data_IF_167964148164
#
_entry.id   IF_167964148164
#
_cell.length_a   1.000
_cell.length_b   1.000
_cell.length_c   1.000
_cell.angle_alpha   90.00
_cell.angle_beta   90.00
_cell.angle_gamma   90.00
#
_symmetry.space_group_name_H-M   'P 1'
#
loop_
_entity.id
_entity.type
_entity.pdbx_description
1 polymer ?
#
# COMPACT_ATOMS: atom_id res chain seq x y z
N UNK A 1 23.20 -4.22 -9.87
CA UNK A 1 21.71 -3.81 -10.51
C UNK A 1 20.91 -3.67 -9.08
N UNK A 2 20.66 -2.40 -8.25
CA UNK A 2 19.73 -2.98 -7.52
C UNK A 2 18.03 -3.12 -8.06
N UNK A 3 17.19 -3.77 -7.51
CA UNK A 3 15.80 -4.21 -8.63
C UNK A 3 14.74 -3.25 -8.06
N UNK A 4 14.32 -2.56 -8.60
CA UNK A 4 13.39 -1.55 -8.13
C UNK A 4 11.94 -2.42 -7.69
N UNK A 5 11.93 -2.01 -6.28
CA UNK A 5 10.86 -2.13 -4.93
C UNK A 5 9.60 -1.82 -5.19
N UNK A 6 8.55 -2.20 -5.68
CA UNK A 6 7.36 -1.31 -5.65
C UNK A 6 6.16 -2.30 -4.80
N UNK A 7 6.09 -1.54 -3.49
CA UNK A 7 5.38 -2.22 -2.27
C UNK A 7 3.90 -1.48 -2.71
N UNK A 8 2.83 -2.47 -2.21
CA UNK A 8 1.37 -2.56 -2.05
C UNK A 8 0.91 -2.67 -1.00
N UNK A 9 0.61 -1.48 0.09
CA UNK A 9 0.22 -1.60 1.36
C UNK A 9 -1.35 -1.17 1.65
N UNK A 10 -2.10 -2.69 1.92
CA UNK A 10 -3.46 -2.53 2.00
C UNK A 10 -3.38 -2.76 3.92
N UNK A 11 -3.86 -1.37 4.63
CA UNK A 11 -4.23 -1.34 6.22
C UNK A 11 -5.09 -2.35 6.35
N UNK A 12 -4.90 -3.21 6.80
CA UNK A 12 -6.25 -4.13 7.90
C UNK A 12 -6.62 -3.57 9.04
N UNK A 13 -8.18 -3.72 9.16
CA UNK A 13 -8.90 -3.27 10.15
C UNK A 13 -8.41 -1.57 10.82
N UNK A 14 -9.48 -0.73 10.82
CA UNK A 14 -9.64 0.55 11.10
C UNK A 14 -8.89 0.61 12.66
N UNK A 15 -9.21 -0.06 13.61
CA UNK A 15 -8.84 -0.10 14.66
C UNK A 15 -6.98 -0.46 15.15
N UNK A 16 -6.87 -1.05 14.23
CA UNK A 16 -5.41 -1.59 14.23
C UNK A 16 -4.89 -0.48 13.77
N UNK A 17 -5.50 0.15 12.58
CA UNK A 17 -4.65 1.28 11.86
C UNK A 17 -4.29 2.73 12.54
N UNK A 18 -5.28 3.04 13.42
CA UNK A 18 -5.29 3.99 14.50
C UNK A 18 -4.39 3.49 15.70
N UNK A 19 -4.09 2.22 16.01
CA UNK A 19 -3.33 1.98 17.03
C UNK A 19 -1.54 2.33 16.33
N UNK A 20 -1.54 2.01 15.86
CA UNK A 20 -0.30 1.63 14.78
C UNK A 20 0.06 2.21 13.83
N UNK A 21 -0.41 3.59 13.22
CA UNK A 21 -0.09 4.21 12.05
C UNK A 21 1.40 4.90 12.33
N UNK A 22 1.61 5.62 13.92
CA UNK A 22 3.25 5.92 13.97
C UNK A 22 4.61 4.69 13.82
N UNK A 23 3.69 3.91 14.24
CA UNK A 23 4.97 2.88 13.87
C UNK A 23 5.12 2.18 12.70
N UNK A 24 4.65 2.49 11.28
CA UNK A 24 4.59 2.06 9.98
C UNK A 24 5.65 3.55 9.39
N UNK A 25 5.85 4.52 9.97
CA UNK A 25 6.93 5.13 9.06
C UNK A 25 8.53 4.65 8.57
N UNK A 26 8.78 3.65 9.60
CA UNK A 26 10.05 3.32 9.48
C UNK A 26 10.09 1.86 8.31
N UNK A 27 8.96 1.45 8.05
CA UNK A 27 8.66 0.19 7.62
C UNK A 27 8.64 0.07 6.23
N UNK A 28 8.74 1.16 4.95
CA UNK A 28 8.52 1.01 3.94
C UNK A 28 9.86 2.03 3.00
N UNK A 29 11.27 2.15 3.67
CA UNK A 29 12.09 3.06 3.64
C UNK A 29 12.96 1.84 2.36
N UNK A 30 12.67 0.86 2.55
CA UNK A 30 13.31 0.30 0.99
C UNK A 30 12.48 -0.11 -0.15
N UNK A 31 11.43 0.80 -0.30
CA UNK A 31 10.33 0.61 -1.01
C UNK A 31 10.64 1.94 -2.23
N UNK A 32 11.07 1.61 -3.20
CA UNK A 32 11.22 3.07 -4.34
C UNK A 32 9.54 3.75 -4.98
N UNK A 33 8.33 2.88 -4.84
CA UNK A 33 7.67 3.14 -5.24
C UNK A 33 6.68 2.59 -3.85
N UNK A 34 6.27 3.23 -3.11
CA UNK A 34 5.17 2.80 -2.00
C UNK A 34 3.44 3.10 -2.53
N UNK A 35 2.70 2.08 -2.82
CA UNK A 35 1.08 2.10 -3.14
C UNK A 35 0.36 1.71 -1.82
N UNK A 36 0.02 3.31 -1.38
CA UNK A 36 -1.21 2.96 -0.36
C UNK A 36 -2.79 2.70 -0.53
N UNK A 37 -3.65 1.91 0.02
CA UNK A 37 -4.91 1.71 -0.49
C UNK A 37 -5.49 1.99 0.51
N UNK A 38 -7.11 1.94 0.67
CA UNK A 38 -8.01 2.29 1.60
C UNK A 38 -7.98 0.97 2.37
N UNK A 39 -8.53 1.12 3.75
CA UNK A 39 -8.31 0.25 4.37
C UNK A 39 -9.43 -0.85 4.16
N UNK A 40 -8.96 -2.15 4.52
CA UNK A 40 -9.64 -3.70 4.45
C UNK A 40 -10.07 -3.43 6.02
N UNK A 41 -11.35 -2.92 5.95
CA UNK A 41 -12.46 -2.79 7.61
C UNK A 41 -12.40 -4.38 7.97
N UNK A 42 -12.28 -5.76 7.71
CA UNK A 42 -12.59 -6.70 8.29
C UNK A 42 -13.72 -7.05 9.26
N UNK A 43 -14.50 -6.58 8.80
CA UNK A 43 -16.12 -6.20 9.74
C UNK A 43 -15.96 -4.83 10.68
N UNK A 44 -15.28 -3.77 10.52
CA UNK A 44 -15.41 -2.77 11.03
C UNK A 44 -16.10 -1.84 10.59
N UNK A 45 -16.81 -1.15 11.51
CA UNK A 45 -17.31 0.06 11.08
C UNK A 45 -15.78 1.01 10.49
N UNK A 46 -16.07 2.11 9.44
CA UNK A 46 -15.43 3.02 9.12
C UNK A 46 -15.03 3.85 10.69
N UNK A 47 -14.01 4.10 10.66
CA UNK A 47 -13.91 5.38 11.91
C UNK A 47 -13.26 6.87 11.45
N UNK A 48 -13.66 7.45 11.45
CA UNK A 48 -13.97 8.89 11.02
C UNK A 48 -12.54 9.36 10.84
N UNK A 49 -11.87 9.81 10.04
CA UNK A 49 -10.18 10.57 9.61
C UNK A 49 -9.40 8.73 9.65
N UNK A 50 -9.47 7.91 10.08
CA UNK A 50 -8.84 6.73 9.42
C UNK A 50 -8.61 6.46 8.49
N UNK A 51 -8.77 6.43 7.15
CA UNK A 51 -8.37 5.93 5.95
C UNK A 51 -6.51 5.71 5.53
N UNK A 52 -6.38 4.94 4.54
CA UNK A 52 -4.95 4.70 4.31
C UNK A 52 -4.00 6.61 4.50
N UNK A 53 -4.81 7.29 3.87
CA UNK A 53 -4.07 8.71 3.56
C UNK A 53 -3.41 9.18 5.24
N UNK A 54 -3.97 9.08 6.33
CA UNK A 54 -2.96 8.80 7.25
C UNK A 54 -1.55 8.70 7.43
N UNK A 55 -1.65 7.21 7.04
CA UNK A 55 -0.53 6.61 6.74
C UNK A 55 0.92 7.54 6.05
N UNK A 56 0.30 8.18 4.78
CA UNK A 56 0.99 9.04 3.74
C UNK A 56 1.52 10.53 4.56
N UNK A 57 -0.09 11.17 5.14
CA UNK A 57 0.49 12.32 5.97
C UNK A 57 2.19 11.34 6.93
N UNK A 58 1.54 10.66 7.75
CA UNK A 58 2.88 10.23 9.02
C UNK A 58 4.21 10.12 8.19
N UNK A 59 4.49 9.33 7.11
CA UNK A 59 5.21 9.23 6.03
C UNK A 59 5.99 10.04 5.46
N UNK A 60 5.22 11.26 5.15
CA UNK A 60 5.82 12.36 4.95
C UNK A 60 6.33 13.53 5.94
N UNK A 61 5.79 13.39 7.16
CA UNK A 61 6.09 13.76 8.43
C UNK A 61 7.55 13.43 8.68
N UNK A 62 7.13 11.74 8.76
CA UNK A 62 8.48 11.13 8.97
C UNK A 62 9.96 11.30 8.33
N UNK A 63 9.99 12.26 6.73
CA UNK A 63 11.09 11.91 5.94
C UNK A 63 11.09 11.09 4.75
N UNK A 64 9.74 10.63 4.62
CA UNK A 64 10.03 9.59 3.73
C UNK A 64 10.33 10.45 2.44
N UNK A 65 11.28 9.79 1.59
CA UNK A 65 11.44 10.22 0.09
C UNK A 65 11.55 9.69 -0.95
N UNK A 66 10.89 8.79 -0.93
CA UNK A 66 10.71 7.86 -2.25
C UNK A 66 9.39 8.21 -3.05
N UNK A 67 8.80 7.38 -3.80
CA UNK A 67 7.35 7.78 -4.58
C UNK A 67 6.58 7.37 -3.47
N UNK A 68 5.29 8.40 -3.35
CA UNK A 68 4.01 7.46 -2.45
C UNK A 68 3.42 7.67 -3.29
N UNK A 69 2.19 6.67 -3.36
CA UNK A 69 0.75 6.48 -4.49
C UNK A 69 -0.29 6.03 -3.45
N UNK A 70 -1.53 6.90 -3.56
CA UNK A 70 -2.32 6.58 -3.45
C UNK A 70 -3.76 6.33 -3.99
N UNK A 71 -3.93 4.86 -4.25
CA UNK A 71 -4.89 4.01 -5.01
C UNK A 71 -6.06 3.58 -3.60
N UNK A 72 -7.33 4.33 -3.86
CA UNK A 72 -8.10 3.50 -2.68
C UNK A 72 -8.34 1.86 -3.00
N UNK A 73 -8.20 2.30 -4.40
CA UNK A 73 -9.46 0.66 -4.70
C UNK A 73 -8.07 -0.68 -5.56
N UNK A 74 -8.44 -1.74 -5.06
CA UNK A 74 -7.31 -2.46 -5.58
C UNK A 74 -7.26 -3.04 -6.85
N UNK A 75 -8.89 -2.91 -7.96
CA UNK A 75 -8.90 -3.18 -9.05
C UNK A 75 -8.01 -1.47 -9.39
N UNK A 76 -7.39 -0.68 -9.48
CA UNK A 76 -7.18 0.31 -9.89
C UNK A 76 -5.73 0.17 -9.66
N UNK A 77 -5.23 -0.53 -8.56
CA UNK A 77 -3.87 -0.76 -8.33
C UNK A 77 -3.38 -1.73 -9.36
N UNK A 78 -3.90 -3.24 -9.37
CA UNK A 78 -3.74 -4.17 -10.69
C UNK A 78 -3.30 -3.21 -12.15
N UNK A 79 -4.68 -2.38 -12.45
CA UNK A 79 -4.21 -1.36 -13.76
C UNK A 79 -3.31 -0.20 -13.51
N UNK A 80 -2.59 0.12 -12.24
CA UNK A 80 -1.41 0.77 -12.26
C UNK A 80 -0.64 0.19 -12.33
N UNK A 81 -0.13 -1.02 -11.72
CA UNK A 81 0.51 -1.92 -11.64
C UNK A 81 0.96 -2.49 -13.51
N UNK A 82 -0.10 -2.74 -13.91
CA UNK A 82 0.27 -3.66 -15.64
C UNK A 82 0.77 -2.22 -16.34
N UNK A 83 0.51 -1.14 -16.27
CA UNK A 83 0.71 0.00 -17.01
C UNK A 83 2.26 0.69 -16.32
N UNK A 84 2.91 0.19 -15.36
CA UNK A 84 4.15 1.07 -14.70
C UNK A 84 5.07 -0.32 -14.59
N UNK A 85 4.80 -1.33 -14.14
CA UNK A 85 6.01 -2.44 -14.06
C UNK A 85 6.89 -2.68 -15.11
N UNK A 86 8.08 -2.80 -15.15
CA UNK A 86 8.79 -3.14 -15.85
C UNK A 86 9.61 -4.11 -15.64
N UNK A 87 10.43 -4.95 -16.39
CA UNK A 87 11.36 -6.18 -16.24
C UNK A 87 12.41 -5.92 -15.28
N UNK A 88 12.15 -6.78 -14.18
CA UNK A 88 13.34 -6.93 -13.22
C UNK A 88 12.72 -6.24 -11.93
N UNK A 89 11.43 -5.74 -11.69
CA UNK A 89 10.75 -4.93 -10.84
C UNK A 89 10.41 -6.14 -9.56
N UNK A 90 10.48 -5.55 -8.15
CA UNK A 90 10.26 -6.54 -7.56
C UNK A 90 8.77 -6.04 -6.93
N UNK A 91 7.53 -6.78 -7.01
CA UNK A 91 6.41 -6.10 -6.24
C UNK A 91 6.38 -7.09 -5.16
N UNK A 92 6.15 -6.40 -4.24
CA UNK A 92 5.39 -6.65 -2.79
C UNK A 92 4.06 -6.66 -2.36
N UNK A 93 3.50 -7.78 -2.51
CA UNK A 93 1.77 -6.79 -1.57
C UNK A 93 1.96 -7.39 -0.29
N UNK A 94 1.46 -6.35 0.08
CA UNK A 94 1.44 -6.14 1.52
C UNK A 94 0.12 -6.24 2.57
N UNK A 95 -0.45 -7.19 2.93
CA UNK A 95 -2.08 -6.91 3.64
C UNK A 95 -2.59 -8.46 4.20
N UNK A 96 -3.34 -8.47 4.99
CA UNK A 96 -4.13 -9.31 5.32
C UNK A 96 -5.49 -9.15 4.68
N UNK A 97 -5.87 -8.49 3.94
CA UNK A 97 -7.34 -8.46 3.47
C UNK A 97 -7.59 -9.12 2.41
N UNK A 98 -8.05 -8.47 1.31
CA UNK A 98 -8.47 -9.24 0.08
C UNK A 98 -7.46 -8.84 -0.99
N UNK A 99 -6.00 -8.08 -0.83
CA UNK A 99 -4.94 -7.61 -1.43
C UNK A 99 -4.30 -8.72 -2.19
N UNK A 100 -4.87 -9.58 -2.17
CA UNK A 100 -4.29 -11.03 -2.66
C UNK A 100 -5.00 -10.91 -4.35
N UNK A 101 -6.19 -10.89 -4.31
CA UNK A 101 -6.53 -10.59 -5.63
C UNK A 101 -5.80 -9.70 -6.82
N UNK A 102 -5.15 -9.06 -6.48
CA UNK A 102 -4.08 -8.29 -7.34
C UNK A 102 -3.40 -9.03 -7.86
N UNK A 103 -2.40 -10.39 -7.12
CA UNK A 103 -1.67 -11.07 -7.63
C UNK A 103 -2.68 -12.15 -8.73
N UNK A 104 -3.75 -12.47 -8.24
CA UNK A 104 -4.26 -13.41 -9.40
C UNK A 104 -4.84 -12.59 -10.50
N UNK A 105 -5.29 -11.26 -10.43
CA UNK A 105 -5.28 -10.34 -11.69
C UNK A 105 -4.19 -10.25 -12.64
N UNK A 106 -2.97 -10.09 -12.04
CA UNK A 106 -2.20 -9.92 -12.76
C UNK A 106 -1.34 -10.97 -12.91
N UNK A 107 -1.40 -12.11 -12.71
CA UNK A 107 -1.22 -13.44 -13.24
C UNK A 107 -2.01 -14.24 -14.44
N UNK A 108 -3.09 -13.67 -14.75
CA UNK A 108 -3.61 -13.41 -15.78
C UNK A 108 -3.79 -12.81 -16.59
N UNK A 109 -3.02 -11.57 -16.46
CA UNK A 109 -2.41 -10.49 -17.52
C UNK A 109 -1.56 -11.02 -18.36
#
# INVERSE_FOLDING_TARGET
KNKRIITVFQPHRYSRLANLKDKFNSCFNMSDTLIITDVYGSGEQPIPGITGKILIDNLIDSGFKNKIIYIPNLRDVTKYLELNMRNNDMILLMGAGDITRVTDEILKS
#
